data_IF_560324877463
#
_entry.id   IF_560324877463
#
_cell.length_a   1.000
_cell.length_b   1.000
_cell.length_c   1.000
_cell.angle_alpha   90.00
_cell.angle_beta   90.00
_cell.angle_gamma   90.00
#
_symmetry.space_group_name_H-M   'P 1'
#
loop_
_entity.id
_entity.type
_entity.pdbx_description
1 polymer ?
#
# COMPACT_ATOMS: atom_id res chain seq x y z
N UNK A 1 25.02 -54.71 10.15
CA UNK A 1 24.36 -53.77 10.84
C UNK A 1 23.00 -52.84 9.29
N UNK A 2 21.82 -52.83 9.07
CA UNK A 2 21.29 -52.68 7.87
C UNK A 2 20.57 -51.60 8.51
N UNK A 3 20.66 -50.76 7.88
CA UNK A 3 20.67 -48.66 7.91
C UNK A 3 19.53 -49.17 6.89
N UNK A 4 18.22 -48.99 7.44
CA UNK A 4 17.27 -48.17 7.11
C UNK A 4 17.19 -46.69 6.09
N UNK A 5 17.29 -46.24 5.25
CA UNK A 5 17.18 -45.32 4.66
C UNK A 5 15.42 -45.00 4.91
N UNK A 6 15.27 -44.09 5.28
CA UNK A 6 13.35 -43.55 5.75
C UNK A 6 13.70 -42.10 4.37
N UNK A 7 13.43 -42.61 3.36
CA UNK A 7 13.06 -42.38 2.64
C UNK A 7 12.03 -41.30 3.01
N UNK A 8 12.07 -39.94 3.39
CA UNK A 8 11.35 -38.89 3.64
C UNK A 8 10.17 -38.83 2.19
N UNK A 9 8.93 -39.09 2.66
CA UNK A 9 8.53 -38.71 0.79
C UNK A 9 7.69 -37.24 0.87
N UNK A 10 8.80 -36.56 0.38
CA UNK A 10 8.55 -34.95 -0.58
C UNK A 10 7.12 -35.00 -0.48
N UNK A 11 6.41 -34.24 0.37
CA UNK A 11 5.30 -33.98 0.12
C UNK A 11 4.55 -32.81 -0.56
N UNK A 12 4.57 -32.97 -1.92
CA UNK A 12 4.56 -31.14 -2.69
C UNK A 12 3.09 -30.61 -2.28
N UNK A 13 2.66 -30.15 -2.43
CA UNK A 13 1.57 -29.36 -2.21
C UNK A 13 1.10 -29.35 -3.69
N UNK A 14 -0.85 -30.09 -3.29
CA UNK A 14 -1.05 -29.86 -4.60
C UNK A 14 -2.19 -28.77 -5.28
N UNK A 15 -1.74 -27.61 -4.74
CA UNK A 15 -2.71 -26.34 -5.03
C UNK A 15 -0.71 -25.22 -5.09
N UNK A 16 -1.63 -24.46 -5.87
CA UNK A 16 -0.53 -23.00 -6.26
C UNK A 16 -1.34 -22.05 -4.66
N UNK A 17 0.04 -21.49 -4.02
CA UNK A 17 -0.48 -20.87 -2.73
C UNK A 17 0.44 -19.25 -3.22
N UNK A 18 -1.05 -17.84 -3.26
CA UNK A 18 -0.52 -16.70 -3.97
C UNK A 18 -0.74 -15.86 -2.69
N UNK A 19 0.32 -15.30 -2.31
CA UNK A 19 -0.11 -14.14 -1.37
C UNK A 19 0.31 -12.31 -1.66
N UNK A 20 -0.19 -11.47 -0.88
CA UNK A 20 -0.03 -10.24 -1.41
C UNK A 20 -0.68 -9.51 -1.54
N UNK A 21 -0.55 -8.07 -2.26
CA UNK A 21 -1.41 -6.98 -2.66
C UNK A 21 -3.29 -6.83 -2.50
N UNK A 22 -4.00 -6.61 -1.99
CA UNK A 22 -5.05 -6.40 -1.68
C UNK A 22 -5.13 -5.77 -2.69
N UNK A 23 -4.92 -4.60 -3.47
CA UNK A 23 -5.02 -4.32 -5.14
C UNK A 23 -5.42 -5.12 -6.00
N UNK A 24 -4.38 -6.21 -5.96
CA UNK A 24 -4.16 -7.28 -7.24
C UNK A 24 -4.79 -8.35 -6.95
N UNK A 25 -5.54 -8.58 -5.38
CA UNK A 25 -6.00 -9.40 -5.08
C UNK A 25 -7.76 -10.12 -5.71
N UNK A 26 -8.49 -8.93 -6.36
CA UNK A 26 -9.67 -9.52 -7.11
C UNK A 26 -9.10 -9.89 -8.44
N UNK A 27 -8.19 -9.23 -9.08
CA UNK A 27 -8.01 -10.06 -10.32
C UNK A 27 -7.49 -11.09 -10.13
N UNK A 28 -6.66 -11.74 -8.79
CA UNK A 28 -5.83 -12.92 -8.77
C UNK A 28 -6.96 -14.02 -8.63
N UNK A 29 -7.97 -13.19 -7.98
CA UNK A 29 -9.39 -14.27 -7.51
C UNK A 29 -9.95 -14.27 -9.14
N UNK A 30 -10.21 -13.52 -9.47
CA UNK A 30 -11.20 -14.01 -11.25
C UNK A 30 -10.02 -14.72 -11.83
N UNK A 31 -9.13 -14.58 -11.97
CA UNK A 31 -8.07 -15.57 -12.57
C UNK A 31 -8.03 -17.38 -11.99
N UNK A 32 -7.94 -17.10 -10.46
CA UNK A 32 -8.10 -18.35 -9.77
C UNK A 32 -9.13 -18.99 -10.37
N UNK A 33 -10.52 -18.34 -10.61
CA UNK A 33 -11.74 -19.07 -10.52
C UNK A 33 -11.83 -19.82 -12.10
N UNK A 34 -11.05 -18.48 -13.20
CA UNK A 34 -11.26 -18.89 -14.16
C UNK A 34 -10.38 -20.42 -14.51
N UNK A 35 -9.16 -20.59 -13.60
CA UNK A 35 -8.67 -21.96 -13.89
C UNK A 35 -9.66 -23.13 -13.12
N UNK A 36 -10.06 -23.20 -12.27
CA UNK A 36 -11.09 -23.81 -11.67
C UNK A 36 -12.10 -24.24 -12.87
N UNK A 37 -12.62 -23.50 -13.90
CA UNK A 37 -13.64 -23.40 -14.71
C UNK A 37 -13.14 -24.78 -15.87
N UNK A 38 -11.54 -24.33 -15.94
CA UNK A 38 -10.70 -25.13 -17.34
C UNK A 38 -10.35 -26.67 -16.56
N UNK A 39 -10.71 -26.55 -15.07
CA UNK A 39 -10.40 -28.08 -14.64
C UNK A 39 -9.13 -28.11 -13.58
N UNK A 40 -8.84 -26.84 -13.10
CA UNK A 40 -7.42 -26.74 -12.60
C UNK A 40 -7.93 -27.03 -11.05
N UNK A 41 -6.79 -27.21 -10.35
CA UNK A 41 -7.20 -27.03 -8.83
C UNK A 41 -7.01 -25.64 -8.49
N UNK A 42 -7.82 -25.02 -7.44
CA UNK A 42 -8.19 -23.68 -7.55
C UNK A 42 -6.77 -23.34 -6.63
N UNK A 43 -5.91 -21.74 -7.11
CA UNK A 43 -5.07 -21.65 -6.31
C UNK A 43 -5.66 -20.44 -4.94
N UNK A 44 -4.92 -20.67 -3.87
CA UNK A 44 -5.40 -20.38 -2.36
C UNK A 44 -4.74 -18.78 -2.84
N UNK A 45 -5.45 -17.92 -2.52
CA UNK A 45 -4.87 -16.23 -2.54
C UNK A 45 -5.45 -15.55 -1.27
N UNK A 46 -4.12 -15.28 -0.90
CA UNK A 46 -4.52 -14.79 0.57
C UNK A 46 -3.66 -13.16 -0.03
N UNK A 47 -4.60 -11.93 0.84
CA UNK A 47 -4.22 -10.33 1.36
C UNK A 47 -3.96 -10.25 2.02
N UNK A 48 -2.39 -10.10 1.95
CA UNK A 48 -1.41 -9.64 3.32
C UNK A 48 -0.56 -8.32 2.98
N UNK A 49 -1.11 -7.55 1.98
CA UNK A 49 -0.34 -6.37 1.48
C UNK A 49 0.65 -6.41 0.70
N UNK A 50 1.29 -5.88 -0.23
CA UNK A 50 2.59 -6.16 -1.16
C UNK A 50 3.31 -6.24 -0.15
N UNK A 51 4.10 -5.88 1.43
CA UNK A 51 5.12 -5.93 1.94
C UNK A 51 4.80 -7.17 2.54
N UNK A 52 3.98 -7.61 2.97
CA UNK A 52 3.76 -8.75 3.68
C UNK A 52 3.53 -9.77 2.74
N UNK A 53 3.80 -9.94 1.79
CA UNK A 53 3.20 -10.88 0.28
C UNK A 53 5.28 -11.21 0.38
N UNK A 54 5.30 -9.95 -0.34
CA UNK A 54 7.07 -9.88 -0.47
C UNK A 54 8.19 -10.72 0.87
N UNK A 55 7.25 -10.63 2.27
CA UNK A 55 8.15 -11.25 3.31
C UNK A 55 7.93 -12.60 3.56
N UNK A 56 6.62 -13.21 3.08
CA UNK A 56 6.36 -14.08 3.41
C UNK A 56 7.16 -15.14 2.03
N UNK A 57 6.75 -14.42 0.59
CA UNK A 57 7.63 -15.47 -0.65
C UNK A 57 9.47 -15.22 -0.04
N UNK A 58 9.61 -14.57 0.44
CA UNK A 58 11.14 -14.11 0.45
C UNK A 58 11.53 -15.02 2.14
N UNK A 59 10.49 -15.72 2.58
CA UNK A 59 11.16 -16.80 3.87
C UNK A 59 11.50 -17.66 3.18
N UNK A 60 11.41 -18.42 2.12
CA UNK A 60 12.32 -19.85 1.91
C UNK A 60 11.56 -20.61 1.02
N UNK A 61 12.34 -21.73 0.45
CA UNK A 61 11.82 -22.41 -0.53
C UNK A 61 10.87 -23.51 0.26
N UNK A 62 10.01 -23.85 0.02
CA UNK A 62 9.35 -25.49 0.12
C UNK A 62 7.86 -25.19 0.43
N UNK A 63 7.05 -25.98 0.74
CA UNK A 63 5.51 -26.37 0.74
C UNK A 63 4.92 -25.42 2.17
N UNK A 64 5.81 -24.73 3.11
CA UNK A 64 5.22 -23.89 3.96
C UNK A 64 5.22 -22.66 2.84
N UNK A 65 5.56 -21.97 2.05
CA UNK A 65 5.86 -20.97 1.98
C UNK A 65 5.25 -20.49 0.20
N UNK A 66 4.85 -19.34 0.05
CA UNK A 66 4.14 -18.96 -1.42
C UNK A 66 4.64 -19.39 -2.61
N UNK A 67 4.00 -20.08 -3.65
CA UNK A 67 4.88 -19.99 -4.55
C UNK A 67 4.70 -18.60 -5.55
N UNK A 68 3.94 -18.00 -5.15
CA UNK A 68 3.59 -16.45 -6.03
C UNK A 68 3.33 -15.56 -4.74
N UNK A 69 4.04 -14.08 -5.32
CA UNK A 69 3.59 -12.85 -4.74
C UNK A 69 3.42 -12.30 -5.22
N UNK A 70 1.70 -11.38 -5.09
CA UNK A 70 1.20 -9.89 -5.79
C UNK A 70 1.68 -9.20 -5.22
N UNK A 71 2.13 -7.77 -6.41
CA UNK A 71 2.76 -6.81 -5.63
C UNK A 71 1.86 -5.55 -6.68
N UNK A 72 1.87 -4.54 -5.71
CA UNK A 72 1.25 -3.50 -6.28
C UNK A 72 2.50 -2.11 -6.78
N UNK A 73 3.50 -2.59 -6.31
CA UNK A 73 4.83 -1.97 -6.45
C UNK A 73 6.02 -2.72 -6.87
N UNK A 74 6.77 -2.28 -7.48
CA UNK A 74 8.18 -2.96 -7.54
C UNK A 74 8.62 -3.57 -6.20
N UNK A 75 9.18 -4.91 -6.12
CA UNK A 75 10.27 -5.36 -5.03
C UNK A 75 10.98 -4.38 -4.53
N UNK A 76 11.14 -4.14 -3.26
CA UNK A 76 12.33 -2.95 -2.45
C UNK A 76 13.85 -3.64 -2.66
N UNK A 77 14.48 -3.45 -2.65
CA UNK A 77 16.30 -3.70 -1.93
C UNK A 77 16.08 -4.57 -1.06
N UNK A 78 15.91 -4.27 0.10
CA UNK A 78 15.81 -4.92 1.54
C UNK A 78 15.16 -5.95 1.04
N UNK A 79 14.15 -6.20 0.38
CA UNK A 79 12.91 -7.41 0.56
C UNK A 79 13.88 -8.34 -0.60
N UNK A 80 14.02 -7.95 -1.55
CA UNK A 80 15.27 -8.83 -2.61
C UNK A 80 16.27 -9.35 -1.56
N UNK A 81 17.11 -8.59 -1.10
CA UNK A 81 18.12 -8.98 -0.03
C UNK A 81 17.53 -10.66 0.27
N UNK A 82 16.42 -10.40 1.63
CA UNK A 82 15.70 -11.16 2.58
C UNK A 82 15.52 -12.37 1.10
N UNK A 83 15.31 -12.36 0.47
CA UNK A 83 14.82 -13.41 -0.78
C UNK A 83 16.09 -14.31 -0.42
N UNK A 84 17.19 -13.60 -1.09
CA UNK A 84 18.55 -14.10 -1.27
C UNK A 84 19.32 -14.56 -0.48
N UNK A 85 19.19 -14.33 1.07
CA UNK A 85 19.22 -14.64 2.48
C UNK A 85 18.78 -15.71 2.41
N UNK A 86 17.27 -16.37 2.21
CA UNK A 86 16.49 -17.47 2.66
C UNK A 86 16.82 -18.32 1.28
N UNK A 87 17.85 -18.12 0.44
CA UNK A 87 18.02 -19.31 -0.91
C UNK A 87 16.86 -19.26 -1.83
N UNK A 88 15.94 -17.81 -2.31
CA UNK A 88 14.98 -17.54 -2.95
C UNK A 88 16.13 -16.77 -4.00
N UNK A 89 16.43 -17.42 -4.80
CA UNK A 89 17.62 -16.99 -5.57
C UNK A 89 17.07 -16.48 -6.87
N UNK A 90 16.38 -17.31 -7.59
CA UNK A 90 15.67 -17.26 -8.96
C UNK A 90 14.01 -16.53 -8.90
N UNK A 91 13.66 -15.50 -9.12
CA UNK A 91 12.94 -14.26 -9.14
C UNK A 91 12.31 -13.80 -10.16
N UNK A 92 11.11 -14.20 -10.84
CA UNK A 92 10.75 -13.83 -12.19
C UNK A 92 9.23 -12.93 -11.81
N UNK A 93 9.79 -11.78 -12.20
CA UNK A 93 8.72 -10.39 -12.23
C UNK A 93 7.91 -10.65 -13.41
N UNK A 94 6.39 -10.46 -13.27
CA UNK A 94 5.70 -10.05 -14.65
C UNK A 94 4.31 -9.32 -14.08
N UNK A 95 5.11 -7.97 -15.14
CA UNK A 95 3.93 -6.92 -15.00
C UNK A 95 2.94 -7.25 -15.72
N UNK A 96 1.35 -7.28 -14.96
CA UNK A 96 0.61 -7.64 -15.36
C UNK A 96 -0.50 -5.90 -15.56
N UNK A 97 -0.50 -5.08 -15.26
CA UNK A 97 -0.94 -3.69 -15.63
C UNK A 97 -0.14 -2.45 -14.57
N UNK A 98 -0.68 -1.92 -15.04
CA UNK A 98 -0.03 -0.36 -14.70
C UNK A 98 -1.64 0.22 -13.41
N UNK A 99 -1.25 0.66 -11.90
CA UNK A 99 -2.28 0.99 -10.89
C UNK A 99 -1.63 2.49 -10.83
N UNK A 100 -2.54 3.28 -10.60
CA UNK A 100 -2.30 4.78 -10.22
C UNK A 100 -3.07 5.22 -8.96
N UNK A 101 -2.75 6.32 -8.22
CA UNK A 101 -3.33 6.72 -6.89
C UNK A 101 -3.82 7.93 -7.37
N UNK A 102 -5.40 8.38 -6.94
CA UNK A 102 -6.19 9.48 -7.07
C UNK A 102 -6.18 10.06 -5.86
N UNK A 103 -6.24 11.56 -5.60
CA UNK A 103 -7.13 12.26 -5.01
C UNK A 103 -8.27 12.62 -5.57
N UNK A 104 -9.88 12.31 -4.53
CA UNK A 104 -10.53 12.60 -4.66
C UNK A 104 -11.13 13.89 -3.69
N UNK A 105 -11.83 14.65 -4.09
CA UNK A 105 -12.66 15.86 -2.96
C UNK A 105 -14.19 15.67 -3.17
N UNK A 106 -15.10 15.96 -1.91
CA UNK A 106 -15.65 16.27 -2.01
C UNK A 106 -16.47 17.31 -2.84
N UNK A 107 -17.33 16.91 -4.50
CA UNK A 107 -17.20 17.58 -5.25
C UNK A 107 -19.08 18.70 -5.12
N UNK A 108 -19.85 18.40 -4.24
CA UNK A 108 -20.64 19.30 -3.60
C UNK A 108 -20.16 20.58 -2.74
N UNK A 109 -19.03 20.30 -2.21
CA UNK A 109 -18.20 21.34 -1.98
C UNK A 109 -17.67 22.76 -2.32
N UNK A 110 -18.03 23.99 -2.73
CA UNK A 110 -17.33 25.21 -3.56
C UNK A 110 -16.05 25.44 -2.98
N UNK A 111 -14.83 24.72 -3.22
CA UNK A 111 -13.95 25.59 -2.81
C UNK A 111 -13.60 26.54 -3.38
N UNK A 112 -13.22 27.68 -2.42
CA UNK A 112 -13.10 28.97 -2.67
C UNK A 112 -11.22 29.37 -2.10
N UNK A 113 -10.47 29.84 -3.12
CA UNK A 113 -9.22 30.90 -2.57
C UNK A 113 -10.13 31.58 -1.69
N UNK A 114 -9.03 32.08 -0.87
CA UNK A 114 -9.03 33.21 0.12
C UNK A 114 -9.40 34.64 -0.79
N UNK A 115 -8.83 34.84 -1.38
CA UNK A 115 -9.51 35.55 -2.58
C UNK A 115 -10.97 35.96 -3.02
N UNK A 116 -11.80 34.39 -2.81
CA UNK A 116 -12.94 34.15 -3.45
C UNK A 116 -12.92 33.70 -4.56
N UNK A 117 -11.88 33.77 -5.54
CA UNK A 117 -12.06 32.63 -6.85
C UNK A 117 -12.19 31.50 -6.36
N UNK A 118 -12.91 31.13 -7.61
CA UNK A 118 -13.43 29.20 -7.44
C UNK A 118 -11.83 28.92 -7.80
N UNK A 119 -11.56 27.58 -6.85
CA UNK A 119 -10.93 26.65 -7.42
C UNK A 119 -11.72 25.60 -8.32
N UNK A 120 -11.01 25.96 -9.73
CA UNK A 120 -11.48 24.69 -10.95
C UNK A 120 -10.84 23.44 -10.75
N UNK A 121 -11.49 22.23 -10.35
CA UNK A 121 -11.00 20.98 -10.39
C UNK A 121 -11.03 20.66 -9.14
N UNK A 122 -11.52 21.41 -7.76
CA UNK A 122 -11.08 21.32 -6.26
C UNK A 122 -9.74 22.24 -5.99
N UNK A 123 -9.86 21.39 -4.88
CA UNK A 123 -8.44 21.73 -4.27
C UNK A 123 -6.91 21.02 -5.01
N UNK A 124 -6.57 22.06 -5.21
CA UNK A 124 -4.33 21.98 -6.02
C UNK A 124 -3.85 21.64 -4.83
N UNK A 125 -3.32 20.70 -4.41
CA UNK A 125 -1.98 20.53 -3.71
C UNK A 125 -1.05 20.05 -3.80
N UNK A 126 0.45 20.99 -3.45
CA UNK A 126 1.69 20.39 -3.61
C UNK A 126 1.92 18.66 -2.90
N UNK A 127 2.96 17.90 -3.67
CA UNK A 127 2.93 16.86 -2.31
C UNK A 127 3.45 17.59 -0.85
N UNK A 128 3.96 18.47 -0.67
CA UNK A 128 4.32 19.08 0.37
C UNK A 128 3.61 19.70 1.38
N UNK A 129 2.82 20.10 0.84
CA UNK A 129 1.70 20.41 0.94
C UNK A 129 0.51 19.54 1.85
N UNK A 130 0.38 17.98 1.01
CA UNK A 130 -0.06 16.71 1.21
C UNK A 130 0.56 16.94 2.73
N UNK A 131 1.72 16.62 2.82
CA UNK A 131 2.82 16.00 3.67
C UNK A 131 2.36 16.65 4.96
N UNK A 132 2.76 17.95 5.33
CA UNK A 132 2.22 19.23 6.23
C UNK A 132 0.70 18.84 6.70
N UNK A 133 -0.11 18.65 5.69
CA UNK A 133 -1.58 17.95 6.30
C UNK A 133 -1.60 16.79 6.94
N UNK A 134 -0.69 15.73 6.83
CA UNK A 134 -1.22 14.21 7.05
C UNK A 134 -0.01 14.20 8.30
N UNK A 135 1.29 14.78 7.98
CA UNK A 135 2.34 14.35 9.09
C UNK A 135 2.03 14.65 10.37
N UNK A 136 1.74 13.29 11.32
CA UNK A 136 2.37 13.52 12.98
C UNK A 136 3.35 14.39 13.52
N UNK A 137 4.59 13.58 12.41
CA UNK A 137 5.68 14.78 13.48
C UNK A 137 6.44 16.20 12.30
N UNK A 138 4.98 16.67 11.60
CA UNK A 138 5.20 18.14 10.99
C UNK A 138 5.14 18.84 12.79
N UNK A 139 6.63 20.04 12.91
CA UNK A 139 6.36 20.47 13.93
C UNK A 139 5.28 21.60 14.19
N UNK A 140 4.61 22.41 12.81
CA UNK A 140 3.62 23.01 12.62
C UNK A 140 2.11 22.52 12.83
N UNK A 141 1.94 21.54 12.91
CA UNK A 141 0.43 20.39 13.37
C UNK A 141 -0.86 21.40 13.03
N UNK A 142 -1.06 21.97 11.69
CA UNK A 142 -1.61 22.30 10.83
C UNK A 142 -3.45 21.36 11.41
N UNK A 143 -4.38 22.70 11.28
CA UNK A 143 -5.58 22.61 11.62
C UNK A 143 -6.20 22.43 10.58
N UNK A 144 -6.07 23.52 9.42
CA UNK A 144 -7.22 24.18 8.59
C UNK A 144 -5.86 24.01 6.94
N UNK A 145 -6.05 23.82 5.81
CA UNK A 145 -5.62 24.39 4.78
C UNK A 145 -5.08 25.73 4.80
N UNK A 146 -5.42 26.90 5.12
CA UNK A 146 -5.05 27.73 5.38
C UNK A 146 -3.53 27.87 6.17
N UNK A 147 -3.62 27.35 7.00
CA UNK A 147 -2.22 27.33 8.06
C UNK A 147 -1.20 26.69 7.01
N UNK A 148 -1.38 26.03 6.40
CA UNK A 148 -0.38 25.49 5.41
C UNK A 148 -0.19 26.45 4.11
N UNK A 149 -1.08 26.95 3.68
CA UNK A 149 -0.62 27.45 2.32
C UNK A 149 -2.10 28.99 2.96
N UNK A 150 -1.11 30.25 2.97
CA UNK A 150 -2.26 31.60 2.68
C UNK A 150 -3.27 31.96 1.78
N UNK A 151 -2.97 31.18 0.76
CA UNK A 151 -4.03 30.53 -0.67
C UNK A 151 -5.59 29.77 -0.56
N UNK A 152 -4.88 29.02 0.33
CA UNK A 152 -5.89 27.76 0.68
C UNK A 152 -7.52 28.47 1.28
N UNK A 153 -8.23 27.49 1.82
CA UNK A 153 -9.20 27.78 2.67
C UNK A 153 -8.90 27.78 4.11
N UNK A 154 -9.70 28.61 4.23
CA UNK A 154 -9.51 28.45 6.51
C UNK A 154 -11.15 27.20 6.46
N UNK A 155 -10.51 25.94 5.75
CA UNK A 155 -11.24 24.75 6.16
C UNK A 155 -10.28 23.88 6.91
N UNK A 156 -11.32 23.43 7.73
CA UNK A 156 -10.68 22.28 8.47
C UNK A 156 -10.00 21.10 7.78
N UNK A 157 -8.50 20.40 8.30
CA UNK A 157 -7.95 19.08 7.09
C UNK A 157 -9.13 18.19 7.56
N UNK A 158 -9.59 17.43 6.86
CA UNK A 158 -10.00 16.15 6.66
C UNK A 158 -9.62 15.39 5.80
N UNK A 159 -9.09 14.02 5.91
CA UNK A 159 -8.01 12.87 4.97
C UNK A 159 -8.93 11.79 5.06
N UNK A 160 -8.95 11.27 4.14
CA UNK A 160 -9.43 9.61 4.32
C UNK A 160 -8.21 9.11 3.55
N UNK A 161 -7.51 8.22 4.66
CA UNK A 161 -6.40 7.78 4.05
C UNK A 161 -6.34 6.23 3.80
N UNK A 162 -5.85 4.95 2.84
CA UNK A 162 -6.02 3.91 3.08
C UNK A 162 -5.07 3.32 4.52
N UNK A 163 -5.61 1.90 5.19
CA UNK A 163 -4.93 1.63 6.28
C UNK A 163 -3.85 1.06 5.75
N UNK A 164 -2.84 1.01 7.38
CA UNK A 164 -1.57 0.34 6.67
C UNK A 164 -1.24 -0.86 6.23
N UNK A 165 -2.19 -1.70 6.25
CA UNK A 165 -2.00 -2.99 5.46
C UNK A 165 -2.62 -3.00 3.71
N UNK A 166 -2.55 -1.63 3.18
CA UNK A 166 -2.45 -1.39 1.92
C UNK A 166 -1.94 -1.02 1.67
N UNK A 167 -1.40 -2.11 -0.09
CA UNK A 167 -0.58 -1.73 -1.02
C UNK A 167 -0.80 -0.22 -1.47
N UNK A 168 -2.07 0.20 -1.51
CA UNK A 168 -1.96 2.11 -1.78
C UNK A 168 -1.32 2.83 -0.51
N UNK A 169 -1.76 2.39 0.19
CA UNK A 169 -0.30 3.34 1.86
C UNK A 169 0.89 3.16 1.59
N UNK A 170 1.20 1.96 0.77
CA UNK A 170 2.81 2.09 0.55
C UNK A 170 3.57 2.64 -0.52
N UNK A 171 2.85 2.71 -1.10
CA UNK A 171 2.43 3.19 -2.17
C UNK A 171 2.20 4.93 -2.35
N UNK A 172 1.53 5.38 -1.76
CA UNK A 172 1.31 6.74 -1.18
C UNK A 172 2.63 7.08 -0.70
N UNK A 173 2.97 6.67 0.10
CA UNK A 173 4.13 6.73 1.33
C UNK A 173 5.24 7.01 0.74
N UNK A 174 5.64 5.92 -0.50
CA UNK A 174 6.76 6.43 -1.22
C UNK A 174 6.78 7.45 -1.97
N UNK A 175 5.83 7.65 -2.95
CA UNK A 175 5.35 8.75 -3.90
C UNK A 175 4.87 10.18 -3.48
N UNK A 176 4.48 10.15 -2.56
CA UNK A 176 3.99 11.11 -1.64
C UNK A 176 4.68 11.62 -0.44
N UNK A 177 4.17 11.18 0.65
CA UNK A 177 4.51 11.75 1.94
C UNK A 177 6.25 11.52 1.85
N UNK A 178 7.03 10.32 1.71
CA UNK A 178 8.78 10.97 2.00
C UNK A 178 8.99 11.91 0.85
N UNK A 179 8.55 12.17 -0.79
CA UNK A 179 8.98 12.93 -1.72
C UNK A 179 8.28 14.30 -0.96
N UNK A 180 7.35 14.55 -0.59
CA UNK A 180 6.83 15.64 0.31
C UNK A 180 7.17 15.78 1.74
N UNK A 181 7.83 15.19 2.24
CA UNK A 181 8.68 15.46 3.69
C UNK A 181 9.65 16.78 3.58
N UNK A 182 8.93 17.54 4.42
CA UNK A 182 9.52 19.18 4.63
C UNK A 182 10.69 19.06 5.86
N UNK A 183 11.61 18.51 5.58
CA UNK A 183 12.74 18.42 6.33
C UNK A 183 13.07 19.06 7.38
N UNK A 184 12.82 20.65 7.30
CA UNK A 184 13.18 21.83 8.45
C UNK A 184 11.64 21.87 9.01
N UNK A 185 10.75 21.14 8.53
CA UNK A 185 9.65 21.61 9.93
C UNK A 185 9.33 19.58 10.24
N UNK A 186 9.94 18.53 10.18
CA UNK A 186 10.00 17.18 11.20
C UNK A 186 10.92 17.52 12.26
N UNK A 187 9.94 17.17 12.91
CA UNK A 187 10.73 17.35 14.86
C UNK A 187 11.73 16.26 14.66
N UNK A 188 12.77 16.70 15.96
CA UNK A 188 14.28 15.72 15.83
C UNK A 188 13.34 13.92 16.33
N UNK A 189 14.31 13.20 15.55
CA UNK A 189 14.33 11.84 15.17
C UNK A 189 12.57 11.37 14.66
N UNK A 190 11.65 12.07 13.90
CA UNK A 190 10.76 12.00 13.51
C UNK A 190 10.41 11.27 11.90
N UNK A 191 9.59 10.64 11.39
CA UNK A 191 9.55 10.09 10.59
C UNK A 191 8.56 10.92 9.58
N UNK A 192 9.20 10.89 8.10
CA UNK A 192 8.40 11.17 7.00
C UNK A 192 6.78 10.49 6.84
N UNK A 193 6.44 9.20 7.40
CA UNK A 193 5.61 8.60 7.03
C UNK A 193 4.62 8.43 8.34
N UNK A 194 4.81 8.63 9.63
CA UNK A 194 3.93 8.96 10.18
C UNK A 194 3.12 9.85 10.05
N UNK A 195 1.85 9.18 9.91
CA UNK A 195 0.22 10.04 9.96
C UNK A 195 0.16 10.26 11.10
N UNK A 196 -1.10 11.55 10.90
CA UNK A 196 -1.21 11.91 12.47
C UNK A 196 -2.67 11.34 12.69
N UNK A 197 -3.08 10.81 14.49
CA UNK A 197 -3.36 9.98 15.16
C UNK A 197 -4.70 11.22 15.96
N UNK A 198 -4.84 12.81 15.30
CA UNK A 198 -5.72 13.67 16.01
C UNK A 198 -7.00 13.66 15.37
N UNK A 199 -7.51 12.73 14.20
CA UNK A 199 -8.81 13.09 13.45
C UNK A 199 -8.83 13.57 12.45
N UNK A 200 -7.33 14.06 12.34
CA UNK A 200 -7.26 15.09 10.78
C UNK A 200 -7.11 14.21 9.71
N UNK A 201 -6.73 12.84 10.21
CA UNK A 201 -6.23 11.79 9.06
C UNK A 201 -7.24 10.66 9.66
N UNK A 202 -8.33 10.27 8.52
CA UNK A 202 -9.44 9.18 8.84
C UNK A 202 -8.51 7.91 8.62
N UNK A 203 -8.27 6.49 8.79
CA UNK A 203 -7.53 6.01 8.02
C UNK A 203 -9.13 4.70 7.70
N UNK A 204 -9.25 4.70 6.71
CA UNK A 204 -9.94 3.85 6.34
C UNK A 204 -9.83 1.95 6.54
N UNK A 205 -10.71 1.41 6.54
CA UNK A 205 -10.63 -0.69 7.18
C UNK A 205 -10.31 -0.89 5.29
N UNK A 206 -10.14 -2.36 5.57
CA UNK A 206 -10.13 -2.77 3.86
C UNK A 206 -10.76 -3.21 3.41
N UNK A 207 -12.41 -3.07 3.81
CA UNK A 207 -13.79 -3.50 3.27
C UNK A 207 -14.78 -2.01 3.37
N UNK A 208 -13.79 -1.07 3.54
CA UNK A 208 -15.27 0.18 3.88
C UNK A 208 -16.08 0.35 2.51
N UNK A 209 -16.29 0.63 2.91
CA UNK A 209 -17.96 1.15 2.34
C UNK A 209 -17.59 2.60 2.14
N UNK A 210 -16.82 3.44 2.97
CA UNK A 210 -16.36 4.82 2.58
C UNK A 210 -15.57 4.96 1.01
N UNK A 211 -15.61 4.12 0.40
CA UNK A 211 -14.83 4.31 -1.34
C UNK A 211 -15.91 3.88 -2.32
N UNK A 212 -17.43 4.06 -1.88
CA UNK A 212 -18.27 3.30 -2.62
C UNK A 212 -19.24 4.56 -2.70
N UNK A 213 -19.50 5.34 -2.12
CA UNK A 213 -20.58 6.49 -2.73
C UNK A 213 -20.20 7.67 -3.13
#
# INVERSE_FOLDING_TARGET
VLSLAVSGVAQARDYISVVGSSTVYPFATLVAENLMNQGMKAPVIESTGSGGGHKLFCAGIGVDTPDITNSSRAQKAKEFKLCQENGVTEIIEIIVGNDGIAFAYNSEYEWKYTNGATMKGGINLTKEEIWQAMARDNKNAPTTWYEINKSLPKVEIQIMAPPPTSGTRDAFDSLVMKKGCVKKLLVEGGSCKNYREDGAVIEGGENDELYVE
#
